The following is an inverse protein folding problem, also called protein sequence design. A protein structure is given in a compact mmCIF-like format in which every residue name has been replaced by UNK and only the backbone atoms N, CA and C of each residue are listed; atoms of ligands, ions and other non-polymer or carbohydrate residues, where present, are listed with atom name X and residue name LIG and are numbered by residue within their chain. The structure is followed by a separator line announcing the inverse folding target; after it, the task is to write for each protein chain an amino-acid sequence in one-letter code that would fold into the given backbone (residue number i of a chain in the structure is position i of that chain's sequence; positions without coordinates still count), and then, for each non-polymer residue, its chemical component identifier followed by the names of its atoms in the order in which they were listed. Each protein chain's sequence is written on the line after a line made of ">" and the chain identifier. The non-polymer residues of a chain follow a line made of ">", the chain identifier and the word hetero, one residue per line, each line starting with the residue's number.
data_IF_769641074063
#
_entry.id   IF_769641074063
#
_cell.length_a   1.000
_cell.length_b   1.000
_cell.length_c   1.000
_cell.angle_alpha   90.00
_cell.angle_beta   90.00
_cell.angle_gamma   90.00
#
_symmetry.space_group_name_H-M   'P 1'
#
loop_
_entity.id
_entity.type
_entity.pdbx_description
1 polymer ?
#
# COMPACT_ATOMS: atom_id res chain seq x y z
N UNK A 1 0.51 -4.33 -11.04
CA UNK A 1 -1.36 -3.27 -11.17
C UNK A 1 -1.05 -2.36 -9.95
N UNK A 2 -1.05 -1.08 -9.55
CA UNK A 2 -1.31 -0.19 -8.50
C UNK A 2 -2.48 0.22 -8.43
N UNK A 3 -3.38 -0.40 -7.23
CA UNK A 3 -4.67 -0.37 -6.84
C UNK A 3 -4.88 1.33 -6.08
N UNK A 4 -5.83 1.39 -7.50
CA UNK A 4 -6.17 3.04 -7.58
C UNK A 4 -7.66 2.72 -7.24
N UNK A 5 -8.39 3.14 -6.39
CA UNK A 5 -10.18 3.40 -6.08
C UNK A 5 -10.77 3.47 -7.20
N UNK A 6 -10.99 2.60 -8.27
CA UNK A 6 -12.14 3.10 -8.97
C UNK A 6 -13.13 3.96 -8.65
N UNK A 7 -13.18 5.38 -9.49
CA UNK A 7 -14.63 6.37 -9.30
C UNK A 7 -15.84 5.35 -9.71
N UNK A 8 -16.62 5.23 -8.82
CA UNK A 8 -17.97 4.08 -8.86
C UNK A 8 -18.80 5.32 -9.78
N UNK A 9 -18.56 4.21 -11.35
CA UNK A 9 -19.77 4.47 -12.40
C UNK A 9 -20.65 3.28 -12.10
N UNK A 10 -21.85 3.60 -11.92
CA UNK A 10 -23.20 2.84 -11.81
C UNK A 10 -22.86 2.10 -13.27
N UNK A 11 -22.97 0.74 -12.93
CA UNK A 11 -23.74 0.03 -14.63
C UNK A 11 -24.97 -0.16 -14.55
N UNK A 12 -25.20 0.33 -16.11
CA UNK A 12 -26.23 -0.20 -16.48
C UNK A 12 -26.03 -1.69 -16.99
N UNK A 13 -27.42 -2.49 -17.43
CA UNK A 13 -27.77 -3.88 -17.84
C UNK A 13 -27.40 -4.39 -18.87
N UNK A 14 -26.24 -5.92 -19.07
CA UNK A 14 -26.27 -6.14 -20.26
C UNK A 14 -26.58 -7.74 -19.46
N UNK A 15 -27.42 -8.17 -20.56
CA UNK A 15 -28.19 -10.04 -20.28
C UNK A 15 -27.20 -10.18 -21.84
N UNK A 16 -26.46 -11.07 -21.83
CA UNK A 16 -26.47 -12.73 -22.52
C UNK A 16 -25.06 -13.46 -22.35
N UNK A 17 -25.46 -14.59 -22.35
CA UNK A 17 -25.07 -15.84 -22.27
C UNK A 17 -24.44 -16.63 -21.09
N UNK A 18 -25.28 -17.34 -21.08
CA UNK A 18 -25.09 -18.33 -19.90
C UNK A 18 -23.90 -19.69 -20.26
N UNK A 19 -22.83 -19.39 -20.06
CA UNK A 19 -21.50 -20.11 -19.69
C UNK A 19 -21.85 -20.62 -18.33
N UNK A 20 -21.44 -22.12 -18.16
CA UNK A 20 -21.60 -22.66 -16.44
C UNK A 20 -20.02 -22.37 -16.26
N UNK A 21 -19.90 -21.16 -15.86
CA UNK A 21 -18.97 -21.23 -15.03
C UNK A 21 -19.28 -21.69 -13.55
N UNK A 22 -18.71 -22.75 -13.40
CA UNK A 22 -18.28 -23.19 -11.47
C UNK A 22 -17.89 -22.01 -10.89
N UNK A 23 -18.82 -21.07 -10.47
CA UNK A 23 -18.90 -20.42 -9.42
C UNK A 23 -17.31 -21.24 -8.38
N UNK A 24 -16.20 -21.38 -8.15
CA UNK A 24 -15.57 -21.56 -7.52
C UNK A 24 -15.41 -20.82 -6.08
N UNK A 25 -15.35 -20.56 -5.42
CA UNK A 25 -15.88 -19.86 -4.35
C UNK A 25 -14.49 -19.68 -3.44
N UNK A 26 -13.98 -18.48 -2.87
CA UNK A 26 -12.86 -18.19 -2.44
C UNK A 26 -12.21 -18.24 -1.50
N UNK A 27 -12.90 -20.17 -0.67
CA UNK A 27 -12.02 -20.81 0.08
C UNK A 27 -11.40 -22.01 -1.46
N UNK A 28 -12.18 -22.05 -2.17
CA UNK A 28 -11.56 -23.03 -2.92
C UNK A 28 -10.50 -22.83 -3.71
N UNK A 29 -10.18 -21.24 -3.84
CA UNK A 29 -8.99 -20.35 -4.37
C UNK A 29 -7.63 -20.45 -3.70
N UNK A 30 -8.03 -20.42 -1.93
CA UNK A 30 -6.79 -20.14 -1.12
C UNK A 30 -6.30 -21.64 -0.53
N UNK A 31 -5.01 -22.02 -0.97
CA UNK A 31 -4.19 -22.88 -1.33
C UNK A 31 -3.80 -23.70 -2.14
N UNK A 32 -4.02 -23.38 -3.15
CA UNK A 32 -3.84 -23.85 -4.93
C UNK A 32 -2.95 -23.02 -5.25
N UNK A 33 -1.77 -23.71 -5.93
CA UNK A 33 -0.71 -23.03 -6.16
C UNK A 33 -0.99 -22.09 -7.51
N UNK A 34 -0.23 -20.67 -6.69
CA UNK A 34 -0.32 -19.65 -8.00
C UNK A 34 -0.14 -20.15 -10.10
N UNK A 35 0.67 -20.94 -9.42
CA UNK A 35 0.62 -21.87 -11.04
C UNK A 35 -0.51 -22.24 -11.70
N UNK A 36 -1.25 -22.75 -11.61
CA UNK A 36 -2.18 -23.40 -11.86
C UNK A 36 -3.41 -22.68 -12.00
N UNK A 37 -3.85 -21.64 -11.55
CA UNK A 37 -4.66 -20.33 -11.78
C UNK A 37 -4.55 -19.61 -12.98
N UNK A 38 -5.37 -19.73 -13.87
CA UNK A 38 -6.03 -18.81 -14.67
C UNK A 38 -5.75 -17.44 -14.75
N UNK A 39 -6.00 -16.44 -15.35
CA UNK A 39 -5.23 -15.22 -15.09
C UNK A 39 -6.72 -14.46 -14.10
N UNK A 40 -8.00 -14.70 -14.90
CA UNK A 40 -9.24 -14.04 -14.19
C UNK A 40 -8.86 -14.79 -12.07
N UNK A 41 -8.44 -15.96 -12.20
CA UNK A 41 -9.09 -16.50 -10.89
C UNK A 41 -8.10 -15.66 -10.03
N UNK A 42 -6.46 -15.71 -10.59
CA UNK A 42 -5.63 -14.53 -10.21
C UNK A 42 -5.78 -13.28 -9.53
N UNK A 43 -6.43 -12.80 -10.48
CA UNK A 43 -6.97 -11.34 -10.27
C UNK A 43 -8.07 -11.02 -9.20
N UNK A 44 -8.78 -12.45 -8.93
CA UNK A 44 -9.90 -12.42 -8.19
C UNK A 44 -9.44 -12.69 -6.52
N UNK A 45 -8.43 -13.54 -6.60
CA UNK A 45 -7.32 -13.87 -5.41
C UNK A 45 -6.74 -12.72 -5.14
N UNK A 46 -5.86 -11.94 -5.93
CA UNK A 46 -5.51 -10.24 -5.59
C UNK A 46 -6.52 -9.36 -4.83
N UNK A 47 -7.11 -9.42 -5.20
CA UNK A 47 -8.23 -8.30 -5.23
C UNK A 47 -9.24 -8.85 -3.67
N UNK A 48 -9.18 -10.21 -3.10
CA UNK A 48 -10.20 -11.01 -1.95
C UNK A 48 -8.93 -10.43 -0.92
N UNK A 49 -7.73 -10.81 -1.33
CA UNK A 49 -6.55 -10.52 -0.57
C UNK A 49 -6.01 -8.86 -0.29
N UNK A 50 -6.42 -8.41 -1.22
CA UNK A 50 -6.11 -6.83 -0.88
C UNK A 50 -7.58 -6.31 -0.01
N UNK A 51 -9.21 -6.74 0.18
CA UNK A 51 -9.77 -6.67 0.85
C UNK A 51 -9.83 -6.92 2.06
N UNK A 52 -9.41 -8.65 2.51
CA UNK A 52 -9.63 -9.20 3.77
C UNK A 52 -8.15 -9.47 4.40
N UNK A 53 -7.14 -9.28 3.72
CA UNK A 53 -5.78 -9.51 3.99
C UNK A 53 -4.87 -8.82 4.92
N UNK A 54 -4.02 -8.28 5.36
CA UNK A 54 -3.34 -7.41 5.77
C UNK A 54 -2.91 -6.04 5.14
N UNK A 55 -3.42 -6.04 4.03
CA UNK A 55 -3.44 -4.83 3.12
C UNK A 55 -4.22 -4.16 2.67
N UNK A 56 -5.46 -4.83 3.64
CA UNK A 56 -7.39 -3.87 3.71
C UNK A 56 -6.37 -2.98 4.59
N UNK A 57 -5.55 -2.60 5.41
CA UNK A 57 -5.32 -0.91 5.96
C UNK A 57 -4.70 -0.17 5.15
N UNK A 58 -4.33 -0.46 3.89
CA UNK A 58 -4.12 0.34 2.81
C UNK A 58 -4.95 0.69 1.78
N UNK A 59 -5.96 -0.30 1.35
CA UNK A 59 -6.87 0.12 0.72
C UNK A 59 -8.23 0.81 1.62
N UNK A 60 -8.25 0.63 3.05
CA UNK A 60 -9.27 1.69 3.58
C UNK A 60 -8.26 3.09 3.53
N UNK A 61 -7.36 2.93 4.04
CA UNK A 61 -6.41 4.52 3.58
C UNK A 61 -6.88 5.47 2.47
N UNK A 62 -6.63 4.38 1.67
CA UNK A 62 -7.03 5.04 -0.07
C UNK A 62 -8.67 5.72 0.67
N UNK A 63 -9.46 4.65 0.12
CA UNK A 63 -10.74 4.86 -0.12
C UNK A 63 -11.27 6.16 1.14
N UNK A 64 -10.60 6.01 1.99
CA UNK A 64 -10.92 7.43 3.47
C UNK A 64 -10.31 8.39 3.01
N UNK A 65 -9.03 8.13 2.22
CA UNK A 65 -8.02 9.10 2.61
C UNK A 65 -7.25 9.60 3.75
N UNK A 66 -7.18 8.76 4.87
CA UNK A 66 -7.04 8.83 5.78
C UNK A 66 -5.45 9.09 5.88
N UNK A 67 -4.68 10.04 7.11
CA UNK A 67 -3.09 9.95 6.39
C UNK A 67 -2.74 8.53 7.58
N UNK A 68 -1.48 8.11 7.03
CA UNK A 68 -0.47 6.70 7.61
C UNK A 68 0.75 7.13 8.01
N UNK A 69 1.17 6.80 9.14
CA UNK A 69 2.47 7.26 9.28
C UNK A 69 3.75 5.59 8.57
N UNK A 70 4.54 5.80 7.83
CA UNK A 70 5.26 4.59 7.82
C UNK A 70 6.48 4.77 8.39
N UNK A 71 7.28 3.66 8.51
CA UNK A 71 8.70 3.64 9.11
C UNK A 71 9.43 3.17 7.90
N UNK A 72 10.54 3.64 7.20
CA UNK A 72 10.93 3.08 6.19
C UNK A 72 12.73 2.91 6.95
N UNK A 73 13.21 2.05 6.21
CA UNK A 73 14.55 1.06 6.93
C UNK A 73 15.62 2.12 7.27
N UNK A 74 16.00 3.00 5.82
CA UNK A 74 16.44 4.19 6.62
C UNK A 74 16.45 5.20 7.80
N UNK A 75 15.64 4.45 8.78
CA UNK A 75 15.41 5.18 9.89
C UNK A 75 13.90 6.91 9.81
N UNK A 76 13.83 6.77 8.35
CA UNK A 76 13.19 8.28 8.25
C UNK A 76 11.73 7.56 8.47
N UNK A 77 10.81 8.56 8.80
CA UNK A 77 9.27 8.20 9.22
C UNK A 77 8.31 9.66 8.34
N UNK A 78 7.51 8.99 6.89
CA UNK A 78 6.52 10.03 6.66
C UNK A 78 5.38 10.00 6.93
N UNK A 79 4.99 11.08 6.90
CA UNK A 79 3.37 10.93 7.15
C UNK A 79 3.02 11.29 6.13
N UNK A 80 1.96 10.59 5.38
CA UNK A 80 1.40 10.85 4.40
C UNK A 80 0.00 10.24 4.12
N UNK A 81 -0.37 10.67 2.66
CA UNK A 81 -1.77 10.11 2.27
C UNK A 81 -1.14 8.95 1.33
N UNK A 82 -2.10 7.54 1.29
CA UNK A 82 -1.88 7.02 0.36
C UNK A 82 -2.71 7.49 -1.33
N UNK A 83 -2.39 7.85 -2.28
CA UNK A 83 -3.52 7.60 -3.58
C UNK A 83 -3.26 6.36 -4.18
N UNK A 84 -2.43 5.49 -4.03
CA UNK A 84 -2.24 3.86 -4.63
C UNK A 84 -0.95 3.19 -4.22
N UNK A 85 -1.25 1.93 -3.96
CA UNK A 85 -0.39 1.26 -3.49
C UNK A 85 -0.62 -0.41 -4.03
N UNK A 86 0.40 -1.48 -3.97
CA UNK A 86 0.40 -2.40 -5.18
C UNK A 86 0.90 -3.76 -3.75
N UNK A 87 0.85 -5.04 -4.47
CA UNK A 87 1.20 -6.22 -4.37
C UNK A 87 2.84 -6.21 -3.46
N UNK A 88 3.70 -5.49 -3.94
CA UNK A 88 4.91 -5.27 -2.75
C UNK A 88 5.19 -3.84 -2.03
N UNK A 89 4.10 -3.61 -2.25
CA UNK A 89 3.53 -2.28 -1.06
C UNK A 89 4.29 -1.22 -1.61
N UNK A 90 5.03 -1.14 -2.62
CA UNK A 90 5.02 0.05 -3.29
C UNK A 90 3.74 1.01 -3.32
N UNK A 91 4.29 2.49 -2.57
CA UNK A 91 3.13 3.33 -2.53
C UNK A 91 3.34 4.62 -3.19
N UNK A 92 2.25 5.07 -3.86
CA UNK A 92 2.05 6.67 -4.25
C UNK A 92 1.49 7.72 -3.37
N UNK A 93 2.33 8.07 -2.36
CA UNK A 93 1.79 9.31 -1.55
C UNK A 93 1.90 10.82 -1.90
N UNK A 94 1.10 11.60 -1.35
CA UNK A 94 0.87 13.05 -1.62
C UNK A 94 0.82 13.61 -0.01
N UNK A 95 1.33 14.65 -0.40
CA UNK A 95 1.61 15.63 0.81
C UNK A 95 2.00 14.80 1.89
N UNK A 96 3.57 14.65 1.68
CA UNK A 96 4.60 13.47 2.75
C UNK A 96 5.24 14.95 3.50
N UNK A 97 4.75 14.99 4.71
CA UNK A 97 5.85 15.44 5.44
C UNK A 97 6.77 13.91 6.16
N UNK A 98 8.63 13.87 6.10
CA UNK A 98 9.43 13.15 6.00
C UNK A 98 9.68 13.89 7.21
N UNK A 99 10.27 12.96 8.34
CA UNK A 99 10.39 13.42 9.79
C UNK A 99 12.19 11.88 9.50
N UNK A 100 13.26 12.77 9.76
CA UNK A 100 14.41 12.25 10.15
C UNK A 100 15.69 13.20 11.46
N UNK A 101 16.35 12.11 12.32
CA UNK A 101 17.02 13.23 12.97
C UNK A 101 18.70 12.80 12.45
N UNK A 102 19.14 13.36 12.46
CA UNK A 102 20.85 13.89 12.15
C UNK A 102 22.07 14.50 13.65
N UNK A 103 22.38 12.98 13.95
CA UNK A 103 23.72 13.53 14.96
C UNK A 103 24.74 14.17 14.79
N UNK A 104 24.72 15.42 15.47
CA UNK A 104 25.88 16.19 15.49
C UNK A 104 27.20 15.82 16.14
N UNK A 105 28.18 15.41 15.60
CA UNK A 105 29.59 14.78 16.21
C UNK A 105 30.69 15.97 16.65
N UNK A 106 31.13 15.84 17.29
CA UNK A 106 32.07 16.89 18.11
C UNK A 106 33.62 16.43 17.27
N UNK A 107 34.16 17.19 17.14
CA UNK A 107 35.75 16.83 16.53
C UNK A 107 36.21 15.56 17.20
N UNK A 108 35.95 15.06 18.49
CA UNK A 108 35.93 13.46 19.11
C UNK A 108 35.36 12.73 18.44
N UNK A 109 34.44 12.81 17.53
CA UNK A 109 33.44 12.18 17.27
C UNK A 109 32.06 11.51 18.26
N UNK A 110 31.81 11.87 19.25
CA UNK A 110 31.05 11.45 20.16
C UNK A 110 29.44 12.59 20.05
N UNK A 111 28.96 12.06 20.01
CA UNK A 111 27.54 12.57 19.86
C UNK A 111 27.08 13.68 21.03
N UNK A 112 27.16 14.85 20.62
CA UNK A 112 26.65 16.17 21.00
C UNK A 112 25.15 15.90 21.32
N UNK A 113 24.56 16.09 19.93
CA UNK A 113 23.28 16.66 19.87
C UNK A 113 22.23 15.99 18.80
N UNK A 114 20.84 15.64 18.91
CA UNK A 114 19.88 15.25 18.00
C UNK A 114 19.32 15.95 17.25
N UNK A 115 19.62 16.26 15.91
CA UNK A 115 18.73 17.56 15.55
C UNK A 115 17.63 17.06 14.99
N UNK A 116 16.58 17.12 14.94
CA UNK A 116 15.14 16.79 14.14
C UNK A 116 15.11 17.54 12.88
N UNK A 117 15.21 16.96 11.60
CA UNK A 117 15.08 17.76 10.14
C UNK A 117 13.95 17.27 10.31
N UNK A 118 13.29 17.95 8.95
CA UNK A 118 11.76 17.71 8.50
C UNK A 118 12.17 17.81 6.93
N UNK A 119 11.30 17.50 6.13
CA UNK A 119 11.24 17.92 5.00
C UNK A 119 9.54 17.85 4.39
N UNK A 120 8.84 18.44 3.34
CA UNK A 120 7.73 18.56 2.57
C UNK A 120 7.64 17.95 1.41
N UNK A 121 6.95 17.07 0.81
CA UNK A 121 7.16 16.46 -0.52
C UNK A 121 5.54 16.92 -1.14
N UNK A 122 5.28 17.49 -1.68
CA UNK A 122 3.86 17.07 -2.43
C UNK A 122 3.42 15.65 -3.02
N UNK A 123 4.01 15.42 -4.37
CA UNK A 123 4.21 14.01 -4.67
C UNK A 123 5.38 13.26 -4.24
N UNK A 124 5.06 11.66 -3.39
CA UNK A 124 6.37 10.84 -3.70
C UNK A 124 5.80 9.50 -4.11
N UNK A 125 6.97 9.05 -5.00
CA UNK A 125 7.17 7.40 -5.03
C UNK A 125 7.81 6.94 -4.06
N UNK A 126 7.26 5.76 -3.09
CA UNK A 126 8.39 4.70 -2.28
C UNK A 126 8.12 3.79 -2.74
N UNK A 127 9.62 2.94 -2.89
CA UNK A 127 9.29 1.65 -3.20
C UNK A 127 8.85 0.70 -1.55
N UNK A 128 8.58 -0.41 -2.27
CA UNK A 128 7.80 -1.05 -0.85
C UNK A 128 9.10 -2.08 -0.41
N UNK A 129 10.43 -2.12 -0.65
CA UNK A 129 11.87 -2.63 0.01
C UNK A 129 12.08 -1.52 1.25
N UNK A 130 11.53 -0.40 0.67
CA UNK A 130 11.96 0.90 2.05
C UNK A 130 11.21 0.43 3.26
N UNK A 131 10.02 0.18 3.24
CA UNK A 131 8.54 0.49 3.88
C UNK A 131 9.06 -0.97 5.50
N UNK A 132 9.39 -0.53 6.42
CA UNK A 132 9.23 -1.85 7.67
C UNK A 132 7.81 -2.12 8.56
N UNK A 133 6.58 -0.92 8.64
CA UNK A 133 5.74 -0.71 9.19
C UNK A 133 4.93 0.06 8.74
N UNK A 134 3.79 -0.08 8.50
CA UNK A 134 2.61 1.13 7.82
C UNK A 134 1.36 1.08 9.49
N UNK A 135 1.08 2.28 10.06
CA UNK A 135 0.33 2.09 10.87
C UNK A 135 -0.45 3.73 10.48
N UNK A 136 -2.13 3.09 10.54
CA UNK A 136 -3.15 4.26 10.29
C UNK A 136 -2.98 5.13 11.51
N UNK A 137 -2.98 6.61 11.29
CA UNK A 137 -3.27 7.31 11.95
C UNK A 137 -4.63 7.84 13.07
#
# INVERSE_FOLDING_TARGET
>A
MAYVTKPKFLSGDDKHSRIKHTNKTFSDLVGVPKSDLNQQELERLEEFEFNHGPMSLLKEAVANNTPVVISCRNNHKLVAKVKAFDRHCNLILENVKELWTEPVKNNKGKVIKVNQKERFVSKLFLRGDSVIVVVKA
#
